data_IF_143887298601
#
_entry.id   IF_143887298601
#
_cell.length_a   1.000
_cell.length_b   1.000
_cell.length_c   1.000
_cell.angle_alpha   90.00
_cell.angle_beta   90.00
_cell.angle_gamma   90.00
#
_symmetry.space_group_name_H-M   'P 1'
#
loop_
_entity.id
_entity.type
_entity.pdbx_description
1 polymer ?
#
# COMPACT_ATOMS: atom_id res chain seq x y z
N UNK A 1 -22.29 33.14 33.37
CA UNK A 1 -21.25 32.78 33.09
C UNK A 1 -21.32 30.87 32.60
N UNK A 2 -20.56 30.70 31.67
CA UNK A 2 -20.62 29.42 31.22
C UNK A 2 -22.00 29.17 29.93
N UNK A 3 -21.36 29.68 28.41
CA UNK A 3 -21.65 28.91 27.67
C UNK A 3 -21.03 29.56 26.39
N UNK A 4 -20.26 28.66 25.91
CA UNK A 4 -19.51 28.78 24.14
C UNK A 4 -20.44 28.84 23.55
N UNK A 5 -20.84 29.50 22.49
CA UNK A 5 -21.40 28.79 21.19
C UNK A 5 -20.56 28.72 19.77
N UNK A 6 -20.99 27.69 18.97
CA UNK A 6 -20.34 27.09 17.89
C UNK A 6 -19.62 28.11 16.95
N UNK A 7 -18.97 27.61 15.55
CA UNK A 7 -19.18 28.12 14.96
C UNK A 7 -18.36 28.80 13.51
N UNK A 8 -16.83 28.32 13.24
CA UNK A 8 -16.77 28.19 11.76
C UNK A 8 -15.82 26.89 11.39
N UNK A 9 -16.18 25.90 10.90
CA UNK A 9 -15.71 25.12 9.70
C UNK A 9 -14.46 25.89 8.80
N UNK A 10 -13.68 25.29 9.45
CA UNK A 10 -12.49 25.77 8.74
C UNK A 10 -12.07 24.37 7.52
N UNK A 11 -12.52 24.35 6.35
CA UNK A 11 -11.60 23.25 5.41
C UNK A 11 -10.18 23.72 5.54
N UNK A 12 -9.83 22.17 5.79
CA UNK A 12 -8.38 21.97 5.87
C UNK A 12 -8.41 21.27 4.67
N UNK A 13 -7.91 21.77 3.53
CA UNK A 13 -7.61 21.25 2.05
C UNK A 13 -6.20 20.48 2.43
N UNK A 14 -5.73 19.51 3.03
CA UNK A 14 -4.48 18.87 2.99
C UNK A 14 -4.11 17.65 1.44
N UNK A 15 -3.71 18.52 0.72
CA UNK A 15 -2.75 17.26 -0.22
C UNK A 15 -2.38 16.62 -0.23
N UNK A 16 -3.23 15.06 -0.73
CA UNK A 16 -2.98 13.88 0.20
C UNK A 16 -3.63 12.69 -1.55
N UNK A 17 -2.23 12.39 -2.12
CA UNK A 17 -3.27 12.17 -3.62
C UNK A 17 -3.40 10.58 -2.79
N UNK A 18 -3.10 9.68 -2.01
CA UNK A 18 -3.13 8.56 -0.67
C UNK A 18 -4.33 9.10 0.20
N UNK A 19 -4.37 9.97 0.95
CA UNK A 19 -5.30 9.99 1.71
C UNK A 19 -6.94 10.43 1.22
N UNK A 20 -7.11 10.56 0.23
CA UNK A 20 -8.40 11.46 -1.38
C UNK A 20 -8.40 10.00 -1.71
N UNK A 21 -7.48 9.24 -1.96
CA UNK A 21 -7.84 7.92 -2.62
C UNK A 21 -8.53 6.90 -1.57
N UNK A 22 -7.99 6.79 0.02
CA UNK A 22 -8.28 6.20 0.70
C UNK A 22 -9.38 7.00 1.67
N UNK A 23 -9.80 8.47 1.78
CA UNK A 23 -10.64 8.96 1.91
C UNK A 23 -11.75 8.74 1.14
N UNK A 24 -12.16 8.61 -0.34
CA UNK A 24 -12.91 8.07 -1.38
C UNK A 24 -13.56 6.92 -1.46
N UNK A 25 -12.49 6.03 -1.24
CA UNK A 25 -13.11 4.54 -1.02
C UNK A 25 -13.49 4.59 0.60
N UNK A 26 -13.32 5.57 2.02
CA UNK A 26 -14.07 4.87 2.59
C UNK A 26 -15.60 5.97 2.54
N UNK A 27 -15.74 6.76 1.75
CA UNK A 27 -16.32 7.45 1.20
C UNK A 27 -17.79 6.82 0.67
N UNK A 28 -16.91 5.75 -0.39
CA UNK A 28 -17.33 4.52 -1.21
C UNK A 28 -17.72 3.35 -0.72
N UNK A 29 -17.16 2.62 0.57
CA UNK A 29 -17.38 1.64 1.17
C UNK A 29 -18.55 2.15 2.04
N UNK A 30 -18.72 3.46 2.68
CA UNK A 30 -19.57 3.91 3.52
C UNK A 30 -21.19 4.15 2.93
N UNK A 31 -20.99 4.60 1.49
CA UNK A 31 -22.13 4.48 0.79
C UNK A 31 -22.58 3.10 0.05
N UNK A 32 -21.45 2.10 0.14
CA UNK A 32 -21.62 0.81 -0.11
C UNK A 32 -22.34 0.03 0.81
N UNK A 33 -22.03 0.10 2.44
CA UNK A 33 -22.42 -0.47 3.28
C UNK A 33 -24.02 0.19 3.32
N UNK A 34 -24.10 1.53 3.32
CA UNK A 34 -25.80 2.12 3.29
C UNK A 34 -26.40 1.54 2.04
N UNK A 35 -26.41 1.71 1.05
CA UNK A 35 -26.70 0.70 -0.15
C UNK A 35 -27.22 -0.78 0.16
N UNK A 36 -26.15 -1.76 0.56
CA UNK A 36 -25.83 -2.43 1.16
C UNK A 36 -27.16 -2.89 1.98
N UNK A 37 -27.65 -1.73 2.99
CA UNK A 37 -28.25 -2.10 4.14
C UNK A 37 -29.88 -1.67 3.41
N UNK A 38 -29.67 -0.90 2.52
CA UNK A 38 -30.85 -0.54 2.16
C UNK A 38 -31.53 -1.80 1.10
N UNK A 39 -30.88 -2.28 -0.23
CA UNK A 39 -30.62 -3.48 -0.13
C UNK A 39 -31.44 -4.70 0.38
N UNK A 40 -30.77 -5.11 1.19
CA UNK A 40 -31.11 -6.13 2.59
C UNK A 40 -32.81 -5.99 3.50
N UNK A 41 -32.85 -4.73 3.53
CA UNK A 41 -34.37 -4.12 3.84
C UNK A 41 -35.03 -4.37 3.18
N UNK A 42 -34.74 -4.11 1.69
CA UNK A 42 -35.98 -4.45 0.03
C UNK A 42 -35.72 -5.62 -0.09
N UNK A 43 -34.61 -6.42 0.01
CA UNK A 43 -35.04 -8.23 0.01
C UNK A 43 -35.88 -8.50 0.83
N UNK A 44 -35.25 -8.21 2.10
CA UNK A 44 -36.18 -8.76 3.43
C UNK A 44 -37.56 -8.36 3.13
N UNK A 45 -37.96 -7.37 2.67
CA UNK A 45 -39.92 -6.75 2.59
C UNK A 45 -40.08 -7.66 1.51
N UNK A 46 -39.45 -7.77 0.48
CA UNK A 46 -39.87 -8.50 -1.04
C UNK A 46 -40.02 -10.24 -0.31
N UNK A 47 -39.14 -10.65 0.22
CA UNK A 47 -39.43 -12.44 0.87
C UNK A 47 -40.87 -12.13 1.80
N UNK A 48 -40.61 -11.17 2.65
CA UNK A 48 -41.91 -11.17 3.66
C UNK A 48 -43.57 -11.33 2.62
N UNK A 49 -43.41 -10.24 1.60
CA UNK A 49 -44.47 -9.59 0.74
C UNK A 49 -44.68 -11.39 -0.01
N UNK A 50 -43.88 -12.03 -0.32
CA UNK A 50 -44.14 -13.64 -0.81
C UNK A 50 -44.78 -14.42 -0.60
N UNK A 51 -44.00 -14.09 1.13
CA UNK A 51 -44.70 -15.29 1.73
C UNK A 51 -46.19 -14.89 2.70
N UNK A 52 -46.37 -13.56 2.50
CA UNK A 52 -48.04 -13.08 2.81
C UNK A 52 -48.74 -13.43 1.51
N UNK A 53 -48.78 -13.44 0.74
CA UNK A 53 -49.38 -13.60 -0.80
C UNK A 53 -49.46 -14.93 -0.89
N UNK A 54 -48.31 -15.96 -0.54
CA UNK A 54 -48.56 -17.58 -0.27
C UNK A 54 -49.43 -17.65 0.80
N UNK A 55 -49.32 -17.26 2.05
CA UNK A 55 -49.81 -17.81 2.94
C UNK A 55 -51.58 -16.95 2.65
N UNK A 56 -51.90 -16.09 1.84
CA UNK A 56 -53.13 -15.47 1.46
C UNK A 56 -53.54 -16.63 0.75
N UNK A 57 -53.37 -16.89 -0.10
CA UNK A 57 -53.28 -17.75 -1.45
C UNK A 57 -53.64 -19.25 -0.94
N UNK A 58 -52.84 -19.77 0.18
CA UNK A 58 -53.10 -21.07 0.50
C UNK A 58 -54.39 -21.14 1.07
N UNK A 59 -55.22 -20.09 2.03
CA UNK A 59 -55.99 -19.45 2.45
C UNK A 59 -57.33 -19.49 1.98
N UNK A 60 -57.10 -19.04 1.03
CA UNK A 60 -57.98 -19.12 -0.20
C UNK A 60 -58.59 -20.87 -1.24
N UNK A 61 -57.13 -21.23 -1.26
CA UNK A 61 -57.21 -22.85 -2.26
C UNK A 61 -57.24 -24.24 -1.65
N UNK A 62 -56.70 -23.84 -0.17
CA UNK A 62 -56.74 -25.42 0.40
C UNK A 62 -58.02 -25.49 1.12
N UNK A 63 -58.45 -26.88 1.02
CA UNK A 63 -59.33 -27.21 2.24
C UNK A 63 -58.94 -27.18 3.80
N UNK A 64 -59.85 -27.17 4.84
CA UNK A 64 -59.30 -26.77 6.29
C UNK A 64 -58.48 -27.78 6.85
N UNK A 65 -58.49 -29.25 6.43
CA UNK A 65 -57.63 -30.27 7.04
C UNK A 65 -56.07 -30.07 6.49
N UNK A 66 -55.67 -29.69 5.48
CA UNK A 66 -54.64 -29.57 4.74
C UNK A 66 -53.87 -27.93 4.89
N UNK A 67 -54.71 -27.23 5.58
CA UNK A 67 -54.32 -25.42 5.59
C UNK A 67 -52.98 -25.27 6.86
N UNK A 68 -53.56 -26.63 7.76
CA UNK A 68 -52.49 -26.38 9.10
C UNK A 68 -51.11 -26.58 8.56
N UNK A 69 -51.36 -27.84 7.95
CA UNK A 69 -49.68 -28.66 7.76
C UNK A 69 -48.81 -27.48 6.47
N UNK A 70 -49.80 -27.14 5.26
CA UNK A 70 -49.06 -25.51 4.51
C UNK A 70 -48.48 -25.11 5.07
N UNK A 71 -49.45 -23.82 6.08
CA UNK A 71 -49.25 -23.31 6.50
C UNK A 71 -47.79 -23.29 8.06
N UNK A 72 -47.74 -24.38 8.46
CA UNK A 72 -46.25 -24.85 9.19
C UNK A 72 -44.75 -25.15 8.53
N UNK A 73 -44.85 -25.84 7.23
CA UNK A 73 -44.22 -25.51 6.04
C UNK A 73 -43.65 -24.44 5.79
N UNK A 74 -45.00 -23.30 5.06
CA UNK A 74 -44.38 -22.02 5.06
C UNK A 74 -43.79 -21.07 6.30
N UNK A 75 -44.24 -20.96 7.47
CA UNK A 75 -43.63 -20.91 8.23
C UNK A 75 -41.99 -21.24 8.79
N UNK A 76 -41.97 -22.60 8.13
CA UNK A 76 -40.69 -22.99 8.66
C UNK A 76 -39.52 -22.64 7.48
N UNK A 77 -40.22 -22.69 6.68
CA UNK A 77 -39.11 -22.33 5.21
C UNK A 77 -38.84 -20.82 5.34
N UNK A 78 -39.67 -19.75 5.81
CA UNK A 78 -39.83 -18.25 6.11
C UNK A 78 -38.02 -18.34 7.41
N UNK A 79 -38.29 -19.11 8.37
CA UNK A 79 -37.21 -18.71 9.13
C UNK A 79 -36.38 -19.54 8.62
N UNK A 80 -35.87 -20.44 8.00
CA UNK A 80 -34.82 -20.86 7.45
C UNK A 80 -33.97 -19.77 6.78
N UNK A 81 -34.73 -19.41 5.38
CA UNK A 81 -34.33 -17.96 4.61
C UNK A 81 -34.06 -16.86 5.39
N UNK A 82 -34.49 -16.39 6.84
CA UNK A 82 -33.90 -15.49 7.84
C UNK A 82 -33.02 -15.82 8.31
N UNK A 83 -32.58 -16.89 8.69
CA UNK A 83 -31.85 -17.60 9.43
C UNK A 83 -30.52 -17.75 8.43
N UNK A 84 -30.19 -17.92 6.91
CA UNK A 84 -29.84 -17.69 5.92
C UNK A 84 -29.05 -16.45 5.67
N UNK A 85 -29.96 -15.66 5.57
CA UNK A 85 -29.38 -14.33 5.52
C UNK A 85 -28.51 -13.66 6.86
N UNK A 86 -29.26 -13.98 8.15
CA UNK A 86 -28.79 -13.45 9.17
C UNK A 86 -27.09 -13.95 9.05
N UNK A 87 -27.03 -15.37 8.49
CA UNK A 87 -25.42 -15.91 8.68
C UNK A 87 -24.51 -15.11 7.31
N UNK A 88 -24.91 -14.92 6.67
CA UNK A 88 -24.60 -14.52 5.21
C UNK A 88 -24.24 -12.88 5.84
N UNK A 89 -24.98 -12.15 6.18
CA UNK A 89 -24.83 -10.85 6.96
C UNK A 89 -23.77 -11.13 7.95
N UNK A 90 -24.05 -11.71 8.94
CA UNK A 90 -23.34 -11.64 9.70
C UNK A 90 -21.51 -12.54 9.37
N UNK A 91 -21.66 -12.92 8.65
CA UNK A 91 -20.03 -13.52 8.02
C UNK A 91 -19.29 -12.52 7.19
N UNK A 92 -19.97 -11.98 6.66
CA UNK A 92 -20.08 -10.51 5.43
C UNK A 92 -19.55 -9.49 6.60
N UNK A 93 -20.55 -8.97 7.63
CA UNK A 93 -20.31 -8.01 8.81
C UNK A 93 -18.75 -8.38 9.95
N UNK A 94 -18.84 -9.76 10.14
CA UNK A 94 -16.99 -9.83 10.41
C UNK A 94 -16.33 -9.32 9.83
N UNK A 95 -16.75 -9.77 8.19
CA UNK A 95 -15.21 -9.07 7.43
C UNK A 95 -15.28 -8.07 7.41
N UNK A 96 -16.14 -7.11 7.56
CA UNK A 96 -15.89 -5.47 7.77
C UNK A 96 -15.66 -5.33 9.04
N UNK A 97 -16.41 -5.75 10.07
CA UNK A 97 -15.04 -5.24 11.09
C UNK A 97 -13.95 -6.01 11.14
N UNK A 98 -13.14 -6.98 11.30
CA UNK A 98 -11.96 -6.84 11.05
C UNK A 98 -11.40 -5.88 10.00
N UNK A 99 -11.71 -5.74 8.99
CA UNK A 99 -11.13 -4.26 8.65
C UNK A 99 -11.57 -2.65 8.58
N UNK A 100 -12.75 -2.55 9.54
CA UNK A 100 -13.25 -1.81 10.23
C UNK A 100 -11.87 -1.71 11.42
N UNK A 101 -11.89 -2.37 12.00
CA UNK A 101 -10.67 -2.73 13.20
C UNK A 101 -9.00 -2.26 12.85
N UNK A 102 -8.80 -2.83 11.59
CA UNK A 102 -7.61 -2.33 10.50
C UNK A 102 -7.86 -0.85 10.54
N UNK A 103 -8.90 -0.45 10.01
CA UNK A 103 -8.91 0.92 9.76
C UNK A 103 -9.12 1.85 10.75
N UNK A 104 -9.90 1.54 11.80
CA UNK A 104 -9.81 2.47 13.05
C UNK A 104 -9.07 1.95 14.41
N UNK A 105 -8.07 1.43 14.26
CA UNK A 105 -6.46 0.94 15.00
C UNK A 105 -6.92 2.53 15.15
N UNK A 106 -6.68 3.10 16.06
CA UNK A 106 -5.96 4.41 16.62
C UNK A 106 -4.89 4.64 15.56
N UNK A 107 -3.86 6.04 15.14
CA UNK A 107 -2.84 6.06 14.91
C UNK A 107 -2.01 5.71 16.47
N UNK A 108 -0.91 5.48 16.04
CA UNK A 108 -0.34 4.64 17.14
C UNK A 108 0.03 5.65 17.66
N UNK A 109 -0.56 5.56 19.44
CA UNK A 109 -0.38 6.97 20.13
C UNK A 109 0.86 7.09 20.25
N UNK A 110 1.32 8.33 20.63
CA UNK A 110 2.42 9.41 20.44
C UNK A 110 3.55 9.03 21.31
N UNK A 111 2.87 8.37 22.46
CA UNK A 111 3.33 7.86 23.79
C UNK A 111 3.67 6.59 23.37
N UNK A 112 3.18 5.17 22.57
CA UNK A 112 3.61 4.30 22.28
C UNK A 112 4.61 4.21 21.98
N UNK A 113 6.11 4.11 22.24
CA UNK A 113 7.07 3.53 20.82
C UNK A 113 6.77 2.83 20.09
N UNK A 114 7.46 2.74 18.53
CA UNK A 114 6.43 2.13 17.46
C UNK A 114 7.19 0.51 18.12
N UNK A 115 6.27 0.05 18.45
CA UNK A 115 6.19 -1.55 18.65
C UNK A 115 6.76 -2.28 17.39
N UNK A 116 8.24 -3.24 17.36
CA UNK A 116 8.93 -3.39 16.54
C UNK A 116 9.33 -2.44 15.36
N UNK A 117 9.81 -1.50 15.34
CA UNK A 117 10.64 -1.21 13.94
C UNK A 117 11.55 -1.47 14.58
N UNK A 118 12.09 -3.17 13.52
CA UNK A 118 13.44 -3.59 13.67
C UNK A 118 14.79 -2.68 14.09
N UNK A 119 14.79 -2.42 14.99
CA UNK A 119 16.26 -2.13 15.25
C UNK A 119 17.48 -2.73 14.58
N UNK A 120 17.43 -2.10 13.95
CA UNK A 120 18.50 -2.10 12.93
C UNK A 120 18.32 -1.76 11.25
N UNK A 121 18.12 -0.86 11.56
CA UNK A 121 18.49 0.25 10.23
C UNK A 121 20.07 0.69 10.30
N UNK A 122 21.09 -0.21 9.75
CA UNK A 122 22.43 0.42 9.52
C UNK A 122 22.42 2.27 9.84
N UNK A 123 21.59 2.96 8.64
CA UNK A 123 21.52 4.49 9.26
C UNK A 123 21.49 4.55 10.52
N UNK A 124 20.83 3.85 11.40
CA UNK A 124 20.47 4.26 12.70
C UNK A 124 21.64 4.08 13.28
N UNK A 125 22.09 2.98 13.81
CA UNK A 125 23.58 2.80 14.12
C UNK A 125 24.38 3.71 13.78
N UNK A 126 24.79 3.65 12.57
CA UNK A 126 25.38 4.67 11.94
C UNK A 126 25.07 6.57 12.08
N UNK A 127 24.13 6.64 12.23
CA UNK A 127 23.79 7.74 13.22
C UNK A 127 24.25 7.96 14.61
N UNK A 128 24.34 7.10 15.43
CA UNK A 128 24.59 7.17 16.78
C UNK A 128 26.68 7.00 16.93
N UNK A 129 26.81 6.01 15.99
CA UNK A 129 28.03 6.04 16.18
C UNK A 129 28.86 7.61 15.90
N UNK A 130 28.18 8.29 15.17
CA UNK A 130 28.34 9.44 14.41
C UNK A 130 28.39 10.30 15.57
N UNK A 131 27.19 10.70 16.12
CA UNK A 131 27.11 11.45 17.12
C UNK A 131 28.16 11.17 18.69
N UNK A 132 28.58 9.93 18.92
CA UNK A 132 29.71 8.96 19.88
C UNK A 132 31.08 9.70 19.48
N UNK A 133 31.34 9.93 18.03
CA UNK A 133 32.32 10.20 17.59
C UNK A 133 32.82 11.86 17.46
N UNK A 134 31.89 12.52 16.89
CA UNK A 134 31.32 14.00 17.02
C UNK A 134 31.72 14.54 18.79
N UNK A 135 30.82 13.62 19.39
CA UNK A 135 31.13 14.32 20.70
C UNK A 135 32.62 14.42 21.65
N UNK A 136 33.05 13.19 21.20
CA UNK A 136 35.19 13.06 21.29
C UNK A 136 35.47 14.32 20.54
N UNK A 137 35.39 14.58 19.27
CA UNK A 137 36.08 15.53 18.59
C UNK A 137 35.68 16.96 19.21
N UNK A 138 34.52 17.26 20.08
CA UNK A 138 34.10 18.28 20.15
C UNK A 138 34.68 18.57 21.68
N UNK A 139 34.71 17.52 22.35
CA UNK A 139 35.72 17.20 23.91
C UNK A 139 37.28 17.67 23.57
N UNK A 140 37.46 17.27 22.46
CA UNK A 140 39.41 17.49 22.00
C UNK A 140 39.46 19.23 21.80
N UNK A 141 38.20 19.39 20.94
CA UNK A 141 38.13 20.78 20.57
C UNK A 141 38.11 22.13 22.05
N UNK A 142 37.33 21.55 22.84
CA UNK A 142 37.25 22.26 24.41
C UNK A 142 38.02 22.39 24.86
N UNK A 143 38.58 20.80 25.07
CA UNK A 143 39.89 21.04 25.85
C UNK A 143 41.32 21.73 25.35
N UNK A 144 41.16 22.00 23.84
CA UNK A 144 42.48 22.39 22.99
C UNK A 144 42.40 24.20 23.40
N UNK A 145 41.08 23.91 23.35
CA UNK A 145 40.41 26.23 23.57
C UNK A 145 40.72 26.58 24.93
N UNK A 146 40.27 25.72 26.15
CA UNK A 146 40.40 25.50 27.35
C UNK A 146 42.34 25.77 27.67
N UNK A 147 42.86 25.15 27.14
CA UNK A 147 44.05 24.88 26.94
C UNK A 147 44.94 26.36 26.48
N UNK A 148 44.04 26.97 25.51
CA UNK A 148 44.59 27.90 25.10
C UNK A 148 44.29 29.12 25.65
N UNK A 149 43.49 29.52 26.54
CA UNK A 149 43.40 30.30 27.25
C UNK A 149 43.82 30.36 28.59
N UNK A 150 44.73 29.61 28.97
CA UNK A 150 45.62 29.68 29.87
C UNK A 150 46.93 29.99 29.30
N UNK A 151 47.61 31.13 30.48
CA UNK A 151 48.65 31.90 30.00
C UNK A 151 49.61 31.41 29.56
N UNK A 152 50.53 32.43 28.65
CA UNK A 152 51.49 31.50 27.41
C UNK A 152 53.10 30.72 28.32
N UNK A 153 52.79 32.03 29.19
CA UNK A 153 54.30 30.99 30.27
C UNK A 153 54.23 29.78 31.37
N UNK A 154 53.25 29.04 31.18
CA UNK A 154 52.67 28.22 32.14
C UNK A 154 52.87 26.83 30.58
N UNK A 155 53.12 27.17 29.12
CA UNK A 155 52.72 25.92 28.34
C UNK A 155 54.36 25.70 27.83
N UNK A 156 54.62 23.99 27.96
CA UNK A 156 55.01 23.20 27.29
C UNK A 156 54.97 23.54 25.92
N UNK A 157 55.69 23.72 25.19
CA UNK A 157 55.49 24.04 23.45
C UNK A 157 55.35 22.48 23.21
N UNK A 158 56.06 21.14 23.89
CA UNK A 158 55.52 19.88 23.29
C UNK A 158 54.43 19.82 23.40
N UNK A 159 53.22 19.97 25.21
CA UNK A 159 52.46 19.41 24.71
C UNK A 159 51.09 20.06 24.05
N UNK A 160 51.65 21.50 24.13
CA UNK A 160 50.39 21.82 23.11
C UNK A 160 50.37 21.53 21.32
N UNK A 161 51.81 21.27 20.87
CA UNK A 161 52.09 20.43 19.74
C UNK A 161 51.36 18.94 19.27
N UNK A 162 51.46 18.23 20.77
CA UNK A 162 50.92 16.97 20.58
C UNK A 162 49.33 16.98 20.64
N UNK A 163 48.99 17.69 21.46
CA UNK A 163 47.41 17.89 21.35
C UNK A 163 46.73 18.35 20.06
N UNK A 164 47.68 19.13 19.83
CA UNK A 164 47.18 19.73 18.04
C UNK A 164 47.35 18.29 16.95
N UNK A 165 48.41 17.63 17.10
CA UNK A 165 48.60 16.47 16.23
C UNK A 165 47.53 15.64 16.40
N UNK A 166 47.51 15.12 17.40
CA UNK A 166 45.97 14.36 17.92
C UNK A 166 44.83 14.74 17.43
N UNK A 167 44.45 15.93 17.58
CA UNK A 167 43.08 16.26 17.23
C UNK A 167 43.19 16.42 15.34
N UNK A 168 44.10 16.62 14.83
CA UNK A 168 44.48 16.80 13.60
C UNK A 168 44.05 15.09 13.36
N UNK A 169 45.18 13.95 13.65
CA UNK A 169 44.78 12.62 13.12
C UNK A 169 43.64 12.28 13.97
N UNK A 170 42.84 12.04 14.63
CA UNK A 170 41.20 12.13 14.90
C UNK A 170 40.13 12.42 14.04
N UNK A 171 40.42 13.76 13.58
CA UNK A 171 40.01 14.14 12.62
C UNK A 171 40.21 13.57 11.37
N UNK A 172 41.40 13.26 10.90
CA UNK A 172 41.00 12.74 9.50
C UNK A 172 41.15 11.12 9.63
N UNK A 173 41.12 10.90 10.46
CA UNK A 173 40.91 9.41 10.73
C UNK A 173 38.97 9.16 10.29
N UNK A 174 38.46 10.56 11.17
CA UNK A 174 36.86 10.11 11.10
C UNK A 174 36.49 10.80 9.75
N UNK A 175 36.66 11.43 8.78
CA UNK A 175 36.85 11.64 7.86
C UNK A 175 37.32 10.20 6.61
N UNK A 176 37.86 9.70 7.36
CA UNK A 176 38.23 8.35 6.44
C UNK A 176 37.32 7.53 6.58
N UNK A 177 36.41 7.06 7.85
CA UNK A 177 35.39 6.39 7.95
C UNK A 177 34.84 6.92 7.19
N UNK A 178 34.04 8.62 7.59
CA UNK A 178 32.91 8.72 6.44
C UNK A 178 32.94 8.60 4.98
N UNK A 179 34.43 8.38 3.88
CA UNK A 179 34.44 8.25 2.84
C UNK A 179 34.14 6.83 2.41
N UNK A 180 35.08 5.76 3.36
CA UNK A 180 34.40 4.47 3.36
C UNK A 180 33.60 4.08 3.26
N UNK A 181 32.38 4.79 3.26
CA UNK A 181 30.65 4.84 3.45
C UNK A 181 29.99 5.27 1.97
N UNK A 182 30.90 4.81 1.04
CA UNK A 182 30.33 5.00 -0.54
C UNK A 182 28.98 5.25 -1.10
N UNK A 183 28.18 4.05 -0.12
CA UNK A 183 26.52 3.86 -0.68
C UNK A 183 25.73 4.73 0.21
N UNK A 184 26.50 5.50 1.10
CA UNK A 184 25.60 6.33 2.24
C UNK A 184 25.84 7.74 1.87
N UNK A 185 25.07 8.56 1.82
CA UNK A 185 25.34 10.12 1.70
C UNK A 185 25.19 10.78 3.60
N UNK A 186 26.57 11.27 4.24
CA UNK A 186 26.77 11.77 5.65
C UNK A 186 26.92 13.36 5.24
N UNK A 187 25.38 14.34 5.14
CA UNK A 187 25.90 15.29 5.42
C UNK A 187 25.08 16.08 6.89
N UNK A 188 26.51 16.91 6.98
CA UNK A 188 25.90 17.69 8.21
C UNK A 188 25.30 19.56 7.67
N UNK A 189 24.52 19.76 8.32
CA UNK A 189 23.96 21.16 7.93
C UNK A 189 24.07 22.09 9.24
N UNK A 190 24.64 22.79 9.06
CA UNK A 190 24.28 24.02 10.13
C UNK A 190 23.12 24.94 10.51
N UNK A 191 22.82 24.94 11.84
CA UNK A 191 21.59 26.29 11.89
C UNK A 191 21.30 27.33 10.71
N UNK A 192 21.58 27.44 9.94
CA UNK A 192 21.62 28.70 8.59
C UNK A 192 21.28 27.57 7.57
N UNK A 193 21.72 26.49 7.48
CA UNK A 193 20.95 25.34 6.40
C UNK A 193 22.36 25.51 5.39
N UNK A 194 23.44 25.75 5.55
CA UNK A 194 24.84 25.63 5.25
C UNK A 194 25.31 24.36 5.61
N UNK A 195 26.08 23.44 4.60
CA UNK A 195 26.66 22.37 4.20
C UNK A 195 28.04 22.60 5.34
N UNK A 196 27.87 21.44 6.25
CA UNK A 196 29.27 21.41 7.10
C UNK A 196 30.42 20.32 7.17
N UNK A 197 29.23 19.19 6.16
CA UNK A 197 30.34 18.14 6.02
C UNK A 197 29.37 17.12 4.50
N UNK A 198 30.45 16.37 3.58
CA UNK A 198 29.72 15.98 2.63
C UNK A 198 31.43 14.95 2.23
N UNK A 199 30.61 13.23 2.69
CA UNK A 199 31.11 12.51 2.42
C UNK A 199 31.27 11.60 1.08
N UNK A 200 32.23 10.64 0.75
CA UNK A 200 32.30 10.57 -1.03
C UNK A 200 30.99 9.79 -1.15
N UNK A 201 30.18 9.48 -0.43
CA UNK A 201 28.58 8.62 -0.72
C UNK A 201 27.83 9.80 -1.01
N UNK A 202 28.27 10.87 -0.50
CA UNK A 202 27.38 12.24 -0.91
C UNK A 202 27.59 12.80 -2.30
N UNK A 203 29.10 12.66 -2.65
CA UNK A 203 29.60 12.87 -3.91
C UNK A 203 28.32 12.08 -5.13
N UNK A 204 29.03 10.54 -4.87
CA UNK A 204 28.55 10.21 -5.65
C UNK A 204 27.07 9.73 -6.01
N UNK A 205 26.25 10.34 -4.73
CA UNK A 205 24.80 10.26 -4.58
C UNK A 205 24.30 11.37 -5.74
N UNK A 206 24.86 12.62 -5.39
CA UNK A 206 24.13 13.97 -5.48
C UNK A 206 24.99 14.72 -6.32
N UNK A 207 26.29 13.94 -7.07
CA UNK A 207 27.01 14.08 -8.30
C UNK A 207 27.66 15.82 -8.23
N UNK A 208 28.05 15.77 -6.72
CA UNK A 208 28.59 17.55 -6.24
C UNK A 208 29.99 17.14 -5.56
N UNK A 209 30.71 17.58 -6.10
CA UNK A 209 31.68 17.74 -4.81
C UNK A 209 32.15 18.09 -3.68
N UNK A 210 32.77 17.62 -2.71
CA UNK A 210 33.33 18.36 -1.42
C UNK A 210 33.32 19.37 -1.28
N UNK A 211 34.40 20.01 -2.50
CA UNK A 211 34.48 21.66 -2.51
C UNK A 211 33.71 22.48 -3.05
N UNK A 212 32.73 21.82 -4.22
CA UNK A 212 31.54 22.42 -4.62
C UNK A 212 30.45 22.66 -3.66
N UNK A 213 30.14 21.56 -2.49
CA UNK A 213 29.06 21.43 -1.97
C UNK A 213 29.63 22.24 -0.42
N UNK A 214 30.41 22.02 0.10
CA UNK A 214 30.53 22.94 1.40
C UNK A 214 30.66 24.16 1.78
N UNK A 215 30.15 24.68 2.86
CA UNK A 215 29.71 26.07 3.04
C UNK A 215 28.28 26.83 2.65
N UNK A 216 27.75 26.02 1.34
CA UNK A 216 26.97 26.07 0.71
C UNK A 216 25.59 25.69 1.45
N UNK A 217 24.20 26.59 1.22
CA UNK A 217 23.14 26.10 1.64
C UNK A 217 22.63 24.86 0.82
N UNK A 218 22.20 23.75 1.69
CA UNK A 218 21.86 23.00 1.34
C UNK A 218 20.45 22.39 0.43
N UNK A 219 19.85 23.22 0.72
CA UNK A 219 18.88 24.10 -0.45
C UNK A 219 18.91 23.86 -1.79
N UNK A 220 20.28 23.63 -2.66
CA UNK A 220 20.70 23.31 -4.16
C UNK A 220 19.87 21.91 -4.57
N UNK A 221 20.22 20.94 -3.61
CA UNK A 221 19.89 19.44 -4.07
C UNK A 221 18.08 19.18 -3.50
N UNK A 222 17.48 20.39 -3.31
CA UNK A 222 15.97 20.37 -3.09
C UNK A 222 15.48 20.55 -4.58
N UNK A 223 14.51 19.95 -4.62
CA UNK A 223 13.09 20.38 -5.83
C UNK A 223 12.60 21.51 -5.31
N UNK A 224 13.29 22.66 -6.51
CA UNK A 224 12.45 24.19 -6.90
C UNK A 224 11.07 23.78 -6.87
N UNK A 225 10.28 24.38 -5.78
CA UNK A 225 8.78 23.92 -6.47
C UNK A 225 8.17 25.37 -6.49
N UNK A 226 7.66 26.26 -7.67
CA UNK A 226 6.96 27.40 -7.80
C UNK A 226 5.59 27.56 -7.00
N UNK A 227 5.13 26.76 -6.29
CA UNK A 227 4.33 26.26 -5.36
C UNK A 227 4.69 26.26 -4.21
N UNK A 228 5.91 26.31 -3.89
CA UNK A 228 6.46 26.48 -2.74
C UNK A 228 5.73 25.59 -1.50
N UNK A 229 5.25 24.24 -2.07
CA UNK A 229 4.77 23.34 -1.44
C UNK A 229 6.32 22.30 -0.97
N UNK A 230 6.86 22.11 -1.70
CA UNK A 230 8.59 21.44 -1.29
C UNK A 230 8.79 22.19 0.15
N UNK A 231 9.16 23.99 -0.04
CA UNK A 231 9.62 23.94 1.19
C UNK A 231 8.61 24.21 2.78
N UNK A 232 7.37 23.85 2.11
CA UNK A 232 6.36 23.56 3.63
C UNK A 232 6.42 22.20 3.84
N UNK A 233 7.02 21.14 2.98
CA UNK A 233 7.27 20.20 3.53
C UNK A 233 8.61 19.96 4.15
N UNK A 234 9.61 20.76 3.91
CA UNK A 234 10.70 20.72 4.59
C UNK A 234 10.86 21.92 5.83
N UNK A 235 9.78 22.60 5.92
CA UNK A 235 9.45 23.44 7.22
C UNK A 235 9.03 22.49 8.99
N UNK A 236 8.14 21.74 7.84
CA UNK A 236 7.53 20.49 8.69
C UNK A 236 8.44 19.86 9.26
N UNK A 237 8.94 18.87 8.41
CA UNK A 237 9.97 17.95 8.68
C UNK A 237 10.93 18.70 9.61
N UNK A 238 11.66 19.77 9.04
CA UNK A 238 12.29 20.51 10.33
C UNK A 238 11.88 20.87 11.70
N UNK A 239 10.90 21.33 11.95
CA UNK A 239 9.68 21.19 12.93
C UNK A 239 9.79 19.59 13.95
N UNK A 240 9.58 18.46 13.12
CA UNK A 240 9.52 17.30 13.59
C UNK A 240 11.35 16.91 13.88
N UNK A 241 12.18 17.17 13.58
CA UNK A 241 13.23 16.64 13.86
C UNK A 241 13.61 17.78 15.28
N UNK A 242 13.61 19.09 15.14
CA UNK A 242 13.37 19.72 16.37
C UNK A 242 12.80 19.19 17.24
N UNK A 243 11.62 18.50 17.30
CA UNK A 243 10.95 18.27 18.76
C UNK A 243 11.04 16.94 19.28
N UNK A 244 11.31 16.08 18.08
CA UNK A 244 11.61 14.45 18.51
C UNK A 244 13.25 14.37 18.56
N UNK A 245 13.88 15.35 18.10
CA UNK A 245 15.68 14.93 18.16
C UNK A 245 16.21 14.11 16.69
N UNK A 246 14.94 13.46 16.34
CA UNK A 246 15.18 12.77 14.96
C UNK A 246 13.76 12.20 14.51
N UNK A 247 14.24 12.11 12.84
CA UNK A 247 13.25 11.82 12.13
C UNK A 247 13.63 10.96 10.76
N UNK A 248 13.00 10.24 10.17
CA UNK A 248 12.90 9.25 9.39
C UNK A 248 11.72 9.94 7.93
N UNK A 249 12.68 10.30 6.46
CA UNK A 249 11.83 10.61 5.78
C UNK A 249 12.31 9.80 4.48
N UNK A 250 11.40 9.65 3.77
CA UNK A 250 11.43 9.10 2.25
C UNK A 250 10.91 11.05 1.35
N UNK A 251 12.07 11.08 0.62
CA UNK A 251 11.82 12.41 -0.15
C UNK A 251 12.69 12.35 -1.79
N UNK A 252 12.05 13.65 -2.56
CA UNK A 252 12.19 13.54 -4.00
C UNK A 252 13.75 14.65 -3.68
N UNK A 253 14.97 14.09 -4.28
CA UNK A 253 16.04 14.69 -3.79
C UNK A 253 16.84 15.62 -5.91
N UNK A 254 17.55 16.82 -5.86
CA UNK A 254 18.09 16.55 -7.35
C UNK A 254 19.19 16.14 -7.31
N UNK A 255 19.76 15.38 -8.24
CA UNK A 255 21.61 15.37 -8.59
C UNK A 255 21.86 16.74 -9.21
N UNK A 256 23.19 17.00 -9.83
CA UNK A 256 23.96 18.02 -10.37
C UNK A 256 23.48 17.81 -11.37
N UNK A 257 23.17 17.02 -12.41
CA UNK A 257 22.80 17.14 -13.53
C UNK A 257 21.30 17.54 -13.27
N UNK A 258 20.64 17.60 -12.77
CA UNK A 258 19.25 17.68 -12.55
C UNK A 258 18.25 16.33 -12.92
N UNK A 259 18.94 15.24 -12.20
CA UNK A 259 18.18 14.17 -12.47
C UNK A 259 17.38 13.87 -10.94
N UNK A 260 15.98 13.62 -10.74
CA UNK A 260 15.05 13.85 -9.95
C UNK A 260 15.24 12.03 -9.45
N UNK A 261 15.72 11.87 -7.75
CA UNK A 261 15.87 10.49 -7.22
C UNK A 261 14.99 10.42 -5.65
N UNK A 262 14.55 9.58 -5.61
CA UNK A 262 13.96 9.32 -4.30
C UNK A 262 15.41 9.08 -2.81
N UNK A 263 15.41 9.44 -2.37
CA UNK A 263 16.50 9.61 -1.35
C UNK A 263 15.51 8.81 -0.20
N UNK A 264 15.65 7.83 0.68
CA UNK A 264 15.20 7.27 2.03
C UNK A 264 16.56 8.14 3.16
N UNK A 265 16.24 9.14 3.99
CA UNK A 265 17.22 9.19 4.62
C UNK A 265 16.64 9.76 6.33
N UNK A 266 17.45 9.32 7.26
CA UNK A 266 17.48 9.42 8.38
C UNK A 266 18.28 11.18 8.61
N UNK A 267 16.95 12.21 9.66
CA UNK A 267 17.73 13.60 9.85
C UNK A 267 18.06 13.35 11.26
N UNK A 268 18.60 13.81 11.94
CA UNK A 268 19.47 13.70 13.51
C UNK A 268 19.89 14.93 13.78
N UNK A 269 19.18 15.68 15.04
CA UNK A 269 19.32 16.64 15.89
C UNK A 269 20.66 16.52 16.27
N UNK A 270 21.69 17.45 15.74
CA UNK A 270 23.08 17.56 16.67
C UNK A 270 23.31 18.54 17.70
N UNK A 271 23.49 18.16 19.10
CA UNK A 271 23.37 19.16 19.80
C UNK A 271 24.98 19.72 20.11
N UNK A 272 25.42 20.55 20.77
CA UNK A 272 26.23 21.11 21.42
C UNK A 272 27.24 20.56 22.67
N UNK A 273 28.03 21.22 23.33
CA UNK A 273 28.35 20.72 24.75
C UNK A 273 27.23 21.33 26.02
N UNK A 274 26.57 22.68 25.50
CA UNK A 274 25.07 22.58 26.29
C UNK A 274 24.24 22.45 26.09
N UNK A 275 23.93 21.17 25.24
CA UNK A 275 22.69 20.67 24.98
C UNK A 275 21.73 21.23 24.10
N UNK A 276 22.38 22.19 23.14
CA UNK A 276 21.58 23.30 22.38
C UNK A 276 21.71 22.93 20.67
N UNK A 277 20.67 22.63 20.03
CA UNK A 277 20.46 22.41 19.11
C UNK A 277 21.73 23.22 17.94
N UNK A 278 22.66 22.33 17.34
CA UNK A 278 23.68 23.39 16.87
C UNK A 278 23.99 23.01 15.15
N UNK A 279 22.96 22.29 14.71
CA UNK A 279 22.96 21.87 13.77
C UNK A 279 22.30 20.08 13.10
N UNK A 280 22.17 19.74 11.87
CA UNK A 280 21.72 18.44 11.69
C UNK A 280 22.74 17.89 10.95
N UNK A 281 22.53 16.14 11.11
CA UNK A 281 22.90 15.22 10.28
C UNK A 281 21.45 14.79 9.38
N UNK A 282 22.45 14.96 8.07
CA UNK A 282 21.65 13.84 7.16
C UNK A 282 22.17 13.02 6.98
N UNK A 283 21.88 11.58 7.15
CA UNK A 283 22.24 10.16 6.57
C UNK A 283 21.22 9.77 5.22
N UNK A 284 21.79 9.34 4.63
CA UNK A 284 20.56 9.06 2.94
C UNK A 284 21.32 8.05 2.15
N UNK A 285 20.06 6.92 1.63
CA UNK A 285 20.75 6.58 0.48
C UNK A 285 19.40 6.12 -0.53
N UNK A 286 20.24 6.26 -1.82
CA UNK A 286 19.44 6.43 -2.83
C UNK A 286 18.58 5.06 -2.83
N UNK A 287 17.45 4.92 -2.95
CA UNK A 287 16.07 3.91 -3.35
C UNK A 287 15.58 3.74 -4.77
N UNK A 288 16.57 4.24 -5.80
CA UNK A 288 15.81 4.22 -6.84
C UNK A 288 15.35 3.00 -7.41
N UNK A 289 16.31 2.06 -7.39
CA UNK A 289 15.87 0.76 -7.58
C UNK A 289 15.35 -0.07 -6.88
N UNK A 290 14.84 0.06 -5.61
CA UNK A 290 14.05 -0.47 -5.13
C UNK A 290 12.45 -0.08 -5.47
N UNK A 291 12.51 1.35 -5.56
CA UNK A 291 10.96 1.95 -6.21
C UNK A 291 10.82 1.37 -7.59
N UNK A 292 11.70 1.01 -8.48
CA UNK A 292 11.41 0.28 -9.59
C UNK A 292 11.11 -0.55 -9.58
N UNK A 293 11.63 -1.79 -8.80
CA UNK A 293 11.23 -3.06 -8.95
C UNK A 293 10.10 -3.15 -8.19
N UNK A 294 9.78 -1.88 -7.30
CA UNK A 294 8.28 -2.18 -6.39
C UNK A 294 7.50 -1.90 -7.38
N UNK A 295 7.57 -1.07 -8.01
CA UNK A 295 6.76 -0.21 -9.20
C UNK A 295 6.45 -1.40 -10.45
N UNK A 296 7.56 -1.74 -10.61
CA UNK A 296 6.92 -3.39 -11.53
C UNK A 296 6.69 -4.46 -11.18
N UNK A 297 6.69 -4.78 -9.80
CA UNK A 297 5.90 -5.80 -9.21
C UNK A 297 4.51 -5.06 -9.25
N UNK A 298 4.28 -4.09 -8.92
CA UNK A 298 2.93 -3.52 -8.85
C UNK A 298 2.29 -3.37 -10.29
N UNK A 299 3.14 -3.03 -11.10
CA UNK A 299 2.22 -3.22 -12.46
C UNK A 299 2.15 -4.91 -13.16
N UNK A 300 2.89 -5.68 -12.85
CA UNK A 300 2.57 -6.94 -12.83
C UNK A 300 1.09 -7.63 -12.54
N UNK A 301 1.24 -7.04 -10.72
CA UNK A 301 0.02 -7.31 -10.01
C UNK A 301 -1.36 -7.16 -10.78
N UNK A 302 -1.12 -6.06 -11.04
CA UNK A 302 -2.66 -5.40 -12.01
C UNK A 302 -2.59 -5.82 -13.66
N UNK A 303 -1.70 -6.23 -14.17
CA UNK A 303 -1.60 -7.34 -15.56
C UNK A 303 -2.51 -8.55 -15.20
N UNK A 304 -2.00 -9.35 -14.11
CA UNK A 304 -2.78 -10.26 -13.40
C UNK A 304 -4.07 -10.14 -13.75
N UNK A 305 -4.36 -9.60 -12.35
CA UNK A 305 -5.95 -9.12 -12.15
C UNK A 305 -6.68 -8.62 -13.21
N UNK A 306 -6.32 -7.95 -14.48
CA UNK A 306 -6.41 -7.60 -15.51
C UNK A 306 -6.85 -8.99 -16.77
N UNK A 307 -5.99 -9.96 -16.37
CA UNK A 307 -5.74 -11.17 -16.92
C UNK A 307 -7.14 -11.79 -16.05
N UNK A 308 -7.10 -12.13 -15.14
CA UNK A 308 -7.87 -12.96 -14.32
C UNK A 308 -9.67 -12.24 -14.79
N UNK A 309 -10.17 -10.78 -14.76
CA UNK A 309 -10.83 -10.49 -15.44
C UNK A 309 -11.17 -10.70 -16.30
N UNK A 310 -10.53 -10.66 -17.74
CA UNK A 310 -11.12 -11.42 -19.00
C UNK A 310 -11.17 -12.86 -19.16
N UNK A 311 -10.61 -13.46 -18.42
CA UNK A 311 -10.99 -15.03 -18.10
C UNK A 311 -12.69 -14.97 -17.35
N UNK A 312 -13.29 -14.89 -16.62
CA UNK A 312 -14.14 -15.02 -16.08
C UNK A 312 -15.46 -14.56 -17.60
N UNK A 313 -14.57 -13.42 -18.02
CA UNK A 313 -15.64 -13.31 -18.87
C UNK A 313 -15.27 -14.78 -20.48
N UNK A 314 -14.69 -15.28 -20.92
CA UNK A 314 -13.89 -16.08 -21.47
C UNK A 314 -15.05 -17.40 -21.06
N UNK A 315 -15.29 -17.43 -19.35
CA UNK A 315 -16.12 -18.84 -18.97
C UNK A 315 -17.77 -18.39 -19.40
N UNK A 316 -17.83 -17.01 -19.41
CA UNK A 316 -19.39 -17.17 -19.36
C UNK A 316 -19.87 -17.08 -20.73
N UNK A 317 -19.08 -17.08 -21.62
CA UNK A 317 -18.79 -17.48 -23.28
C UNK A 317 -19.12 -18.82 -23.41
N UNK A 318 -18.14 -19.01 -22.63
CA UNK A 318 -17.67 -21.05 -22.67
C UNK A 318 -19.21 -21.58 -22.95
N UNK A 319 -19.80 -20.80 -21.27
CA UNK A 319 -20.66 -21.95 -20.72
C UNK A 319 -22.34 -21.52 -21.42
N UNK A 320 -21.81 -20.44 -21.95
CA UNK A 320 -23.07 -20.04 -23.28
C UNK A 320 -23.30 -20.93 -24.51
N UNK A 321 -21.99 -21.31 -24.96
CA UNK A 321 -21.65 -21.89 -26.21
C UNK A 321 -22.16 -23.32 -25.44
N UNK A 322 -21.77 -24.00 -24.62
CA UNK A 322 -22.46 -25.12 -24.39
C UNK A 322 -23.72 -25.17 -24.03
N UNK A 323 -23.76 -24.61 -23.36
CA UNK A 323 -25.88 -24.24 -23.35
C UNK A 323 -26.57 -24.36 -24.94
N UNK A 324 -26.05 -23.36 -25.56
CA UNK A 324 -26.36 -23.54 -27.47
C UNK A 324 -26.34 -25.01 -27.98
N UNK A 325 -25.28 -25.49 -27.60
CA UNK A 325 -24.53 -27.10 -28.23
C UNK A 325 -25.52 -28.08 -27.35
N UNK A 326 -25.81 -27.82 -25.92
CA UNK A 326 -26.84 -28.94 -25.74
C UNK A 326 -28.53 -28.72 -26.28
N UNK A 327 -28.64 -27.22 -26.31
CA UNK A 327 -30.00 -26.93 -26.84
C UNK A 327 -30.35 -27.48 -28.24
N UNK A 328 -29.24 -27.19 -29.31
CA UNK A 328 -28.92 -27.72 -30.56
C UNK A 328 -29.33 -29.17 -30.31
N UNK A 329 -28.15 -30.12 -29.27
CA UNK A 329 -28.67 -31.49 -30.05
C UNK A 329 -29.56 -32.22 -29.08
N UNK A 330 -30.59 -31.42 -28.18
CA UNK A 330 -31.63 -32.17 -28.18
C UNK A 330 -32.86 -31.52 -29.08
N UNK A 331 -32.86 -30.38 -29.90
CA UNK A 331 -33.13 -30.17 -31.03
C UNK A 331 -32.81 -30.82 -32.41
N UNK A 332 -31.81 -31.32 -32.09
CA UNK A 332 -31.35 -32.60 -33.13
C UNK A 332 -32.12 -33.74 -32.92
N UNK A 333 -32.15 -33.96 -31.65
CA UNK A 333 -32.89 -35.41 -31.50
C UNK A 333 -34.09 -35.26 -31.74
N UNK A 334 -35.43 -34.86 -31.54
CA UNK A 334 -36.62 -34.51 -31.58
C UNK A 334 -36.38 -34.31 -32.99
N UNK A 335 -36.04 -33.71 -33.82
CA UNK A 335 -36.16 -33.66 -35.54
C UNK A 335 -35.58 -35.04 -35.66
N UNK A 336 -34.29 -35.93 -35.45
CA UNK A 336 -34.67 -37.34 -36.18
C UNK A 336 -35.52 -38.30 -35.24
N UNK A 337 -36.37 -38.16 -34.28
CA UNK A 337 -37.39 -38.32 -34.06
C UNK A 337 -38.81 -38.42 -35.12
N UNK A 338 -39.05 -37.37 -35.24
CA UNK A 338 -39.73 -36.63 -36.05
C UNK A 338 -39.44 -37.18 -37.53
N UNK A 339 -38.58 -37.17 -37.80
CA UNK A 339 -37.98 -37.88 -39.47
C UNK A 339 -37.97 -39.49 -39.78
N UNK A 340 -37.74 -39.60 -38.85
CA UNK A 340 -38.19 -41.46 -38.17
C UNK A 340 -39.78 -42.05 -38.35
N UNK A 341 -40.61 -40.91 -37.59
CA UNK A 341 -41.91 -41.14 -37.71
C UNK A 341 -42.97 -40.74 -39.02
N UNK A 342 -41.89 -39.91 -39.95
CA UNK A 342 -42.50 -39.32 -41.21
C UNK A 342 -41.95 -40.66 -42.25
N UNK A 343 -41.55 -41.64 -41.80
CA UNK A 343 -41.17 -42.93 -42.96
C UNK A 343 -40.20 -42.03 -43.79
N UNK A 344 -40.65 -42.91 -45.14
CA UNK A 344 -40.07 -42.15 -46.32
C UNK A 344 -40.17 -40.65 -46.82
N UNK A 345 -40.67 -40.17 -46.20
CA UNK A 345 -40.76 -38.45 -46.09
C UNK A 345 -39.73 -37.95 -45.66
N UNK A 346 -39.13 -38.62 -44.55
CA UNK A 346 -38.61 -38.12 -43.26
C UNK A 346 -36.81 -38.30 -43.49
N UNK A 347 -36.33 -39.06 -44.83
CA UNK A 347 -35.19 -39.57 -44.86
C UNK A 347 -34.22 -38.66 -45.25
N UNK A 348 -34.60 -37.19 -45.95
CA UNK A 348 -33.63 -36.21 -45.62
C UNK A 348 -33.59 -35.51 -44.94
N UNK A 349 -34.67 -35.65 -43.84
CA UNK A 349 -34.29 -34.76 -42.50
C UNK A 349 -33.78 -35.69 -41.83
N UNK A 350 -33.48 -37.01 -41.73
CA UNK A 350 -32.81 -37.97 -41.06
C UNK A 350 -31.35 -37.43 -40.98
N UNK A 351 -30.88 -37.15 -42.37
CA UNK A 351 -29.38 -37.13 -42.53
C UNK A 351 -29.24 -36.05 -41.96
N UNK A 352 -29.93 -34.88 -41.78
CA UNK A 352 -29.60 -33.24 -42.00
C UNK A 352 -29.70 -33.11 -39.99
N UNK A 353 -30.25 -33.89 -39.49
CA UNK A 353 -30.82 -33.71 -38.01
C UNK A 353 -29.38 -34.60 -37.46
N UNK A 354 -29.02 -35.68 -38.32
CA UNK A 354 -27.97 -36.17 -37.47
C UNK A 354 -26.42 -35.55 -37.61
N UNK A 355 -26.07 -34.66 -38.87
CA UNK A 355 -25.23 -34.03 -38.96
C UNK A 355 -25.53 -32.85 -37.87
N UNK A 356 -26.34 -31.94 -37.48
CA UNK A 356 -26.48 -30.96 -36.11
C UNK A 356 -26.25 -31.90 -34.99
N UNK A 357 -26.66 -33.19 -35.10
CA UNK A 357 -26.18 -33.50 -33.59
C UNK A 357 -24.26 -33.67 -33.56
N UNK A 358 -23.81 -34.65 -34.70
CA UNK A 358 -22.75 -34.74 -34.07
C UNK A 358 -21.91 -33.34 -34.38
N UNK A 359 -22.37 -31.98 -34.83
CA UNK A 359 -21.54 -30.52 -34.97
C UNK A 359 -22.02 -30.20 -33.54
N UNK A 360 -23.57 -30.16 -32.50
CA UNK A 360 -23.89 -30.04 -31.39
C UNK A 360 -22.80 -30.64 -30.62
N UNK A 361 -22.08 -31.66 -31.01
CA UNK A 361 -21.64 -32.27 -29.60
C UNK A 361 -20.33 -32.29 -29.59
N UNK A 362 -19.60 -31.97 -30.84
CA UNK A 362 -18.87 -31.36 -31.39
C UNK A 362 -18.17 -29.91 -30.49
N UNK A 363 -19.13 -29.06 -30.98
CA UNK A 363 -19.21 -27.70 -29.79
C UNK A 363 -19.09 -27.76 -28.67
N UNK A 364 -20.26 -29.32 -28.10
CA UNK A 364 -19.84 -29.13 -26.13
C UNK A 364 -18.55 -29.75 -25.99
N UNK A 365 -17.62 -30.51 -27.13
CA UNK A 365 -16.49 -31.76 -26.20
C UNK A 365 -15.18 -30.42 -26.79
N UNK A 366 -15.22 -28.92 -27.53
CA UNK A 366 -14.54 -27.90 -27.99
C UNK A 366 -14.76 -26.81 -26.95
N UNK A 367 -15.76 -26.46 -26.28
CA UNK A 367 -16.36 -25.64 -25.09
C UNK A 367 -15.55 -26.04 -23.57
N UNK A 368 -15.79 -27.45 -23.43
CA UNK A 368 -15.32 -28.38 -22.47
C UNK A 368 -13.72 -27.84 -22.38
N UNK A 369 -13.25 -28.31 -23.62
CA UNK A 369 -11.40 -28.33 -23.22
C UNK A 369 -10.83 -26.34 -23.27
N UNK A 370 -11.88 -25.77 -23.77
CA UNK A 370 -11.78 -24.09 -23.71
C UNK A 370 -11.70 -23.92 -22.15
N UNK A 371 -12.53 -24.57 -21.38
CA UNK A 371 -13.04 -24.20 -20.21
C UNK A 371 -11.86 -25.01 -19.26
N UNK A 372 -11.23 -26.14 -19.61
CA UNK A 372 -10.24 -26.83 -18.97
C UNK A 372 -9.17 -25.94 -19.07
N UNK A 373 -8.89 -25.22 -19.97
CA UNK A 373 -7.66 -24.36 -20.49
C UNK A 373 -7.61 -23.17 -19.63
N UNK A 374 -9.04 -21.92 -19.53
CA UNK A 374 -9.29 -21.22 -18.54
C UNK A 374 -8.69 -21.73 -17.45
N UNK A 375 -9.28 -22.62 -16.63
CA UNK A 375 -9.28 -22.76 -15.48
C UNK A 375 -7.72 -23.01 -14.85
N UNK A 376 -7.28 -23.68 -15.89
CA UNK A 376 -5.48 -23.92 -15.64
C UNK A 376 -4.95 -22.88 -15.97
N UNK A 377 -5.11 -21.39 -16.66
CA UNK A 377 -5.00 -20.19 -16.83
C UNK A 377 -4.84 -19.15 -15.57
N UNK A 378 -6.54 -19.71 -15.25
CA UNK A 378 -6.68 -18.54 -13.86
C UNK A 378 -5.72 -19.34 -12.18
N UNK A 379 -5.71 -20.42 -12.52
CA UNK A 379 -4.85 -20.92 -11.17
C UNK A 379 -3.19 -20.64 -11.64
N UNK A 380 -3.05 -20.68 -12.43
CA UNK A 380 -1.25 -19.89 -12.85
C UNK A 380 -1.58 -18.78 -12.38
N UNK A 381 -2.34 -17.78 -13.18
CA UNK A 381 -2.46 -16.19 -12.74
C UNK A 381 -2.34 -15.72 -11.60
N UNK A 382 -3.09 -16.61 -10.91
CA UNK A 382 -3.30 -16.57 -9.30
C UNK A 382 -2.05 -16.67 -8.60
N UNK A 383 -1.10 -17.57 -8.87
CA UNK A 383 -0.12 -17.87 -8.29
C UNK A 383 0.91 -16.76 -8.43
N UNK A 384 1.13 -16.28 -9.05
CA UNK A 384 1.86 -15.20 -9.99
C UNK A 384 1.92 -14.06 -9.27
N UNK A 385 -0.14 -13.96 -8.65
CA UNK A 385 -0.33 -12.65 -7.83
C UNK A 385 0.48 -13.02 -6.76
N UNK A 386 0.02 -14.21 -5.89
CA UNK A 386 0.45 -14.74 -4.88
C UNK A 386 1.97 -14.34 -4.36
N UNK A 387 2.60 -15.18 -5.72
CA UNK A 387 4.09 -15.43 -5.22
C UNK A 387 4.52 -13.84 -5.01
N UNK A 388 4.13 -13.02 -5.93
CA UNK A 388 4.53 -11.27 -5.87
C UNK A 388 4.08 -10.79 -4.26
N UNK A 389 2.55 -11.07 -3.84
CA UNK A 389 2.62 -10.56 -2.58
C UNK A 389 3.63 -10.80 -1.68
N UNK A 390 3.67 -12.19 -1.15
CA UNK A 390 4.57 -12.86 -0.69
C UNK A 390 6.11 -12.12 -0.07
N UNK A 391 6.15 -11.66 -1.72
CA UNK A 391 7.92 -11.00 -1.93
C UNK A 391 7.95 -9.31 -1.14
N UNK A 392 6.14 -8.73 -1.32
CA UNK A 392 6.19 -7.57 -0.80
C UNK A 392 6.32 -7.66 0.67
N UNK A 393 6.06 -8.59 1.16
CA UNK A 393 5.87 -8.48 2.54
C UNK A 393 6.71 -9.14 3.43
N UNK A 394 8.01 -9.69 3.20
CA UNK A 394 9.19 -10.02 3.61
C UNK A 394 10.45 -9.31 3.75
N UNK A 395 10.05 -8.01 2.51
CA UNK A 395 11.61 -6.86 2.52
C UNK A 395 10.91 -5.36 2.93
#
# INVERSE_FOLDING_TARGET
MFNLPEGRLRTARYNSCSCEYYLVKMQESRRSIMNNRRYLWMTMGLIAAIFIISAASMWYFFPPEDLMRSLSVLAGTFLLCEFTVYIFFRREVRGWESLADFALSPEPDPSVEPEDIREGSLQHQLAERFLAVQGLLDQYKSAAREEQKLLPDVRDKADSEQLQKQYEAEKQLFQRILDSASLYSFITVTMQGKVGSWNTGAENLFGWTRDEAMGRPVSFSFIKDDSGKAADIQRQRSKQVMKTGKALFTMRRLRKNGEMFPLHCTVTALKNEEGKIDGFLEIGRDVTDEVKKDKAIHEQIETAKNLAKKLEKIDDIVKSIELIARQTNLLAINAAVEAARAGELGAGFAVVSEEIRVLAKRSSDASRQISELVDEIQIESRKVAEAQIDRIEVD
#
